data_IF_858723163856
#
_entry.id   IF_858723163856
#
_cell.length_a   1.000
_cell.length_b   1.000
_cell.length_c   1.000
_cell.angle_alpha   90.00
_cell.angle_beta   90.00
_cell.angle_gamma   90.00
#
_symmetry.space_group_name_H-M   'P 1'
#
loop_
_entity.id
_entity.type
_entity.pdbx_description
1 polymer ?
#
# COMPACT_ATOMS: atom_id res chain seq x y z
N UNK A 1 39.82 26.20 8.02
CA UNK A 1 38.81 26.68 8.13
C UNK A 1 38.46 25.91 9.34
N UNK A 2 37.58 26.76 10.23
CA UNK A 2 37.57 26.05 12.03
C UNK A 2 36.74 24.49 11.74
N UNK A 3 36.53 23.39 12.10
CA UNK A 3 35.79 22.50 12.37
C UNK A 3 34.30 22.91 12.62
N UNK A 4 33.84 23.80 13.06
CA UNK A 4 32.83 24.02 13.52
C UNK A 4 32.29 25.02 12.41
N UNK A 5 32.75 25.57 11.97
CA UNK A 5 31.99 25.93 10.74
C UNK A 5 31.64 25.63 10.24
N UNK A 6 32.39 24.27 9.27
CA UNK A 6 31.73 23.32 8.30
C UNK A 6 30.61 22.06 8.99
N UNK A 7 30.57 21.98 10.18
CA UNK A 7 29.27 21.44 11.03
C UNK A 7 28.18 22.44 10.81
N UNK A 8 28.28 23.29 11.03
CA UNK A 8 27.26 24.17 10.85
C UNK A 8 26.80 24.54 9.47
N UNK A 9 27.68 24.71 8.44
CA UNK A 9 27.14 24.64 6.97
C UNK A 9 27.05 23.40 6.86
N UNK A 10 27.28 22.37 7.11
CA UNK A 10 26.67 21.02 6.85
C UNK A 10 25.16 21.09 7.40
N UNK A 11 24.70 21.36 8.38
CA UNK A 11 23.57 21.30 9.37
C UNK A 11 23.29 22.18 8.39
N UNK A 12 23.42 23.19 8.28
CA UNK A 12 22.44 24.54 7.40
C UNK A 12 22.09 24.55 5.76
N UNK A 13 22.59 23.72 4.96
CA UNK A 13 22.69 23.39 3.68
C UNK A 13 21.54 21.81 3.87
N UNK A 14 22.00 20.96 4.83
CA UNK A 14 20.68 19.95 5.03
C UNK A 14 19.68 20.18 5.53
N UNK A 15 19.33 21.41 6.56
CA UNK A 15 18.11 21.92 6.76
C UNK A 15 17.30 22.91 5.46
N UNK A 16 18.30 23.49 4.76
CA UNK A 16 17.23 24.08 3.33
C UNK A 16 16.89 23.09 2.64
N UNK A 17 17.71 21.49 2.48
CA UNK A 17 17.31 20.41 1.41
C UNK A 17 16.21 20.38 1.95
N UNK A 18 16.17 19.78 3.18
CA UNK A 18 14.88 19.36 4.17
C UNK A 18 13.65 20.11 3.81
N UNK A 19 13.71 21.44 4.41
CA UNK A 19 12.91 22.29 3.72
C UNK A 19 12.18 22.37 2.31
N UNK A 20 13.34 22.67 1.98
CA UNK A 20 13.06 22.29 -0.16
C UNK A 20 11.80 21.08 -0.37
N UNK A 21 12.54 19.94 0.19
CA UNK A 21 11.59 18.72 0.17
C UNK A 21 10.36 18.53 0.71
N UNK A 22 10.04 19.11 1.80
CA UNK A 22 9.30 19.20 2.30
C UNK A 22 7.93 20.50 1.67
N UNK A 23 8.70 21.60 1.46
CA UNK A 23 7.88 22.41 0.78
C UNK A 23 7.36 22.28 -0.53
N UNK A 24 8.00 21.38 -0.85
CA UNK A 24 7.76 20.53 -2.73
C UNK A 24 7.22 19.47 -2.58
N UNK A 25 6.84 18.64 -1.61
CA UNK A 25 6.24 17.43 -1.66
C UNK A 25 4.52 17.71 -1.76
N UNK A 26 3.99 18.13 -2.30
CA UNK A 26 2.60 18.40 -2.85
C UNK A 26 2.75 17.57 -3.95
N UNK A 27 2.12 16.15 -3.24
CA UNK A 27 0.40 15.06 -3.67
C UNK A 27 -0.05 16.00 -4.00
N UNK A 28 -0.50 16.90 -5.28
CA UNK A 28 -1.37 17.54 -5.75
C UNK A 28 -2.67 16.86 -6.31
N UNK A 29 -1.81 15.90 -7.11
CA UNK A 29 -2.65 15.13 -8.40
C UNK A 29 -2.26 14.15 -8.25
N UNK A 30 -3.10 13.18 -8.84
CA UNK A 30 -3.54 11.79 -9.06
C UNK A 30 -1.95 11.47 -9.56
N UNK A 31 -1.73 12.33 -10.78
CA UNK A 31 -0.36 12.07 -11.80
C UNK A 31 0.61 12.42 -11.16
N UNK A 32 1.16 13.47 -10.05
CA UNK A 32 2.17 13.67 -9.02
C UNK A 32 2.59 11.97 -8.40
N UNK A 33 1.16 11.53 -7.67
CA UNK A 33 1.69 10.49 -7.29
C UNK A 33 1.73 9.25 -8.22
N UNK A 34 1.38 9.13 -9.07
CA UNK A 34 1.63 7.90 -10.20
C UNK A 34 3.34 8.28 -10.28
N UNK A 35 3.95 9.20 -10.76
CA UNK A 35 5.12 9.61 -11.27
C UNK A 35 6.56 9.23 -10.24
N UNK A 36 5.42 9.47 -9.05
CA UNK A 36 6.82 8.92 -7.86
C UNK A 36 6.39 7.73 -7.44
N UNK A 37 5.72 6.74 -7.97
CA UNK A 37 5.53 5.43 -7.48
C UNK A 37 6.12 4.75 -8.39
N UNK A 38 6.09 5.36 -9.62
CA UNK A 38 6.63 4.62 -10.96
C UNK A 38 8.29 4.68 -10.96
N UNK A 39 8.80 5.55 -10.67
CA UNK A 39 10.10 6.00 -10.38
C UNK A 39 10.81 5.49 -9.45
N UNK A 40 9.90 4.83 -8.25
CA UNK A 40 10.46 4.52 -6.90
C UNK A 40 10.12 2.77 -7.46
N UNK A 41 9.62 2.50 -8.67
CA UNK A 41 9.18 0.98 -8.59
C UNK A 41 10.44 0.60 -9.57
N UNK A 42 10.50 0.98 -10.64
CA UNK A 42 11.55 1.68 -12.50
C UNK A 42 12.69 0.96 -10.97
N UNK A 43 13.56 1.20 -10.35
CA UNK A 43 14.62 1.36 -10.28
C UNK A 43 14.69 0.21 -9.11
N UNK A 44 14.12 -0.17 -9.13
CA UNK A 44 13.81 -1.66 -7.36
C UNK A 44 14.58 -1.17 -6.11
N UNK A 45 14.95 0.10 -5.92
CA UNK A 45 15.74 0.31 -4.51
C UNK A 45 15.14 -0.14 -4.00
N UNK A 46 13.79 0.63 -3.74
CA UNK A 46 12.68 0.39 -2.50
C UNK A 46 12.24 -0.77 -2.12
N UNK A 47 12.51 -1.59 -3.13
CA UNK A 47 12.03 -2.95 -3.08
C UNK A 47 13.17 -4.20 -2.78
N UNK A 48 14.17 -3.83 -3.19
CA UNK A 48 15.49 -4.75 -2.35
C UNK A 48 15.67 -4.25 -1.15
N UNK A 49 15.66 -3.25 -0.94
CA UNK A 49 15.76 -2.18 1.03
C UNK A 49 14.87 -2.58 1.69
N UNK A 50 13.55 -2.44 1.19
CA UNK A 50 12.26 -2.68 1.86
C UNK A 50 11.69 -3.68 1.90
N UNK A 51 11.66 -4.53 0.87
CA UNK A 51 10.83 -6.01 0.59
C UNK A 51 9.24 -5.38 0.10
N UNK A 52 8.73 -6.43 -0.38
CA UNK A 52 7.31 -6.86 -1.46
C UNK A 52 6.33 -5.66 -0.76
N UNK A 53 6.46 -5.36 0.63
CA UNK A 53 5.46 -4.08 1.52
C UNK A 53 6.17 -2.95 2.27
N UNK A 54 5.73 -2.00 1.05
CA UNK A 54 5.99 -0.81 1.56
C UNK A 54 5.30 -0.37 3.00
N UNK A 55 4.27 -0.94 3.51
CA UNK A 55 4.11 -0.46 4.80
C UNK A 55 4.55 -1.10 5.81
N UNK A 56 3.99 -0.42 7.47
CA UNK A 56 4.84 -0.21 8.58
C UNK A 56 4.38 -2.20 8.52
N UNK A 57 5.54 -2.57 9.45
CA UNK A 57 5.24 -3.87 10.54
C UNK A 57 4.18 -3.65 11.67
N UNK A 58 3.97 -5.42 12.15
CA UNK A 58 3.06 -5.18 13.14
C UNK A 58 4.35 -6.09 13.76
N UNK A 59 4.54 -5.71 15.52
CA UNK A 59 5.70 -6.75 16.57
C UNK A 59 4.41 -6.76 18.07
N UNK A 60 4.52 -7.76 18.21
CA UNK A 60 3.60 -8.47 19.44
C UNK A 60 4.30 -7.50 20.37
N UNK A 61 5.86 -8.07 20.59
CA UNK A 61 6.75 -6.90 21.64
C UNK A 61 7.31 -6.40 21.15
N UNK A 62 7.26 -4.81 21.29
CA UNK A 62 8.32 -3.46 20.76
C UNK A 62 9.47 -4.49 20.99
N UNK A 63 9.86 -4.22 22.56
CA UNK A 63 11.11 -4.54 22.86
C UNK A 63 12.34 -5.60 22.84
N UNK A 64 11.65 -6.38 21.47
CA UNK A 64 12.27 -7.32 20.35
C UNK A 64 12.04 -6.80 19.03
N UNK A 65 12.99 -6.35 18.32
CA UNK A 65 12.73 -5.76 16.65
C UNK A 65 13.37 -7.01 16.37
N UNK A 66 12.60 -8.05 15.63
CA UNK A 66 12.83 -8.73 14.71
C UNK A 66 13.22 -8.64 12.95
N UNK A 67 13.01 -9.47 12.08
CA UNK A 67 13.35 -9.12 10.89
C UNK A 67 11.67 -8.15 10.41
N UNK A 68 12.15 -6.86 9.98
CA UNK A 68 11.23 -5.85 9.42
C UNK A 68 10.19 -6.49 8.43
N UNK A 69 10.70 -7.83 7.53
CA UNK A 69 9.89 -7.72 6.51
C UNK A 69 8.90 -9.18 7.04
N UNK A 70 9.21 -9.50 7.87
CA UNK A 70 8.26 -10.76 8.75
C UNK A 70 7.68 -10.03 9.04
N UNK A 71 7.58 -8.91 10.40
CA UNK A 71 6.86 -8.01 10.84
C UNK A 71 5.64 -7.57 10.12
N UNK A 72 5.86 -7.25 8.91
CA UNK A 72 4.78 -6.93 7.88
C UNK A 72 4.37 -7.84 7.30
N UNK A 73 4.66 -9.29 6.85
CA UNK A 73 3.85 -10.26 6.54
C UNK A 73 2.93 -10.34 7.84
N UNK A 74 3.21 -10.39 9.47
CA UNK A 74 1.91 -10.25 10.70
C UNK A 74 1.28 -9.59 10.51
N UNK A 75 1.68 -8.23 10.04
CA UNK A 75 0.88 -6.95 10.17
C UNK A 75 -0.44 -7.53 9.26
N UNK A 76 -0.44 -7.51 8.11
CA UNK A 76 -1.44 -8.26 7.31
C UNK A 76 -2.50 -9.53 7.80
N UNK A 77 -1.42 -10.35 8.31
CA UNK A 77 -2.19 -11.74 8.87
C UNK A 77 -3.13 -10.62 10.46
N UNK A 78 -2.72 -9.71 11.08
CA UNK A 78 -3.02 -9.51 12.13
C UNK A 78 -4.26 -8.11 12.05
N UNK A 79 -4.14 -7.90 10.68
CA UNK A 79 -4.83 -6.82 10.24
C UNK A 79 -6.24 -7.92 9.61
N UNK A 80 -6.04 -8.91 9.00
CA UNK A 80 -7.27 -9.74 8.35
C UNK A 80 -8.04 -9.86 9.78
N UNK A 81 -7.55 -10.47 10.54
CA UNK A 81 -8.13 -10.89 12.23
C UNK A 81 -9.30 -9.91 12.49
N UNK A 82 -8.31 -8.40 12.65
CA UNK A 82 -9.14 -7.36 13.25
C UNK A 82 -10.10 -6.66 12.83
N UNK A 83 -10.00 -6.64 11.28
CA UNK A 83 -11.29 -6.27 10.55
C UNK A 83 -12.64 -7.65 10.30
N UNK A 84 -12.01 -8.77 10.27
CA UNK A 84 -12.97 -10.05 10.38
C UNK A 84 -13.10 -10.42 8.66
N UNK A 85 -12.19 -10.00 8.16
CA UNK A 85 -12.20 -11.11 6.54
C UNK A 85 -11.94 -12.10 6.83
N UNK A 86 -11.17 -12.98 7.89
CA UNK A 86 -10.70 -14.67 8.09
C UNK A 86 -12.20 -15.13 8.00
N UNK A 87 -12.99 -14.98 8.18
CA UNK A 87 -14.80 -15.11 8.20
C UNK A 87 -15.08 -15.12 6.69
N UNK A 88 -14.56 -14.51 5.70
CA UNK A 88 -15.26 -14.97 4.66
C UNK A 88 -14.48 -16.32 3.73
N UNK A 89 -15.38 -16.97 3.50
CA UNK A 89 -15.13 -18.07 2.68
C UNK A 89 -13.76 -18.04 1.90
N UNK A 90 -13.14 -18.87 1.53
CA UNK A 90 -12.09 -19.30 0.78
C UNK A 90 -12.83 -19.31 -0.68
N UNK A 91 -12.18 -18.48 -1.90
CA UNK A 91 -12.90 -17.96 -2.97
C UNK A 91 -13.70 -16.90 -2.96
N UNK A 92 -13.53 -15.68 -1.45
CA UNK A 92 -14.22 -14.60 -1.81
C UNK A 92 -13.60 -13.51 -2.70
N UNK A 93 -14.30 -12.67 -3.12
CA UNK A 93 -13.34 -11.74 -4.07
C UNK A 93 -13.10 -10.53 -3.05
N UNK A 94 -11.82 -10.36 -3.03
CA UNK A 94 -11.34 -9.17 -2.27
C UNK A 94 -10.60 -8.15 -3.80
N UNK A 95 -10.74 -7.09 -3.31
CA UNK A 95 -10.36 -5.56 -3.88
C UNK A 95 -9.04 -5.04 -2.65
N UNK A 96 -7.71 -5.12 -3.19
CA UNK A 96 -6.86 -4.29 -3.07
C UNK A 96 -6.50 -2.96 -3.21
N UNK A 97 -7.03 -2.47 -2.63
CA UNK A 97 -7.04 -0.75 -2.99
C UNK A 97 -5.30 0.03 -2.37
N UNK A 98 -4.43 0.44 -4.10
CA UNK A 98 -3.48 0.85 -3.23
C UNK A 98 -2.62 -0.33 -3.33
N UNK A 99 -2.75 -1.49 -3.78
CA UNK A 99 -1.94 -3.09 -3.99
C UNK A 99 -0.34 -2.88 -3.78
N UNK A 100 0.32 -1.35 -4.02
CA UNK A 100 1.47 -1.65 -4.27
C UNK A 100 1.79 -2.41 -5.59
N UNK A 101 3.08 -3.10 -4.88
CA UNK A 101 3.58 -4.69 -5.64
C UNK A 101 3.40 -5.92 -5.89
N UNK A 102 1.94 -5.66 -5.09
CA UNK A 102 1.03 -6.73 -4.31
C UNK A 102 1.23 -7.63 -3.43
N UNK A 103 2.40 -7.32 -1.82
CA UNK A 103 2.89 -8.30 -1.35
C UNK A 103 1.39 -8.66 -0.76
N UNK A 104 0.49 -7.87 0.02
CA UNK A 104 -0.78 -8.00 0.86
C UNK A 104 -1.36 -9.12 -0.01
N UNK A 105 -1.94 -8.69 -1.18
CA UNK A 105 -2.63 -9.59 -2.37
C UNK A 105 -2.24 -10.77 -2.33
N UNK A 106 -0.84 -11.06 -2.46
CA UNK A 106 -0.37 -12.28 -2.59
C UNK A 106 -0.72 -13.36 -1.03
N UNK A 107 -0.44 -12.69 0.08
CA UNK A 107 -0.70 -13.47 1.22
C UNK A 107 -2.34 -13.16 1.53
N UNK A 108 -2.84 -12.54 0.90
CA UNK A 108 -4.75 -12.68 0.82
C UNK A 108 -4.91 -13.95 -0.04
N UNK A 109 -4.48 -13.81 -1.40
CA UNK A 109 -4.88 -15.31 -1.96
C UNK A 109 -4.29 -16.55 -1.88
N UNK A 110 -3.26 -16.78 -1.03
CA UNK A 110 -2.23 -17.91 -0.93
C UNK A 110 -2.78 -18.74 0.86
N UNK A 111 -2.28 -17.61 1.74
CA UNK A 111 -3.24 -18.07 2.68
C UNK A 111 -4.63 -18.03 3.16
N UNK A 112 -5.62 -17.37 2.88
CA UNK A 112 -6.94 -17.00 2.53
C UNK A 112 -7.95 -17.56 1.48
N UNK A 113 -7.12 -17.45 0.66
CA UNK A 113 -8.05 -18.69 -0.49
C UNK A 113 -8.69 -17.49 -1.24
N UNK A 114 -8.66 -16.07 -1.17
CA UNK A 114 -9.13 -14.98 -1.43
C UNK A 114 -8.84 -15.12 -3.41
N UNK A 115 -9.67 -14.76 -3.81
CA UNK A 115 -9.59 -13.94 -5.47
C UNK A 115 -9.49 -12.84 -4.99
N UNK A 116 -8.53 -12.24 -5.42
CA UNK A 116 -7.49 -11.10 -5.13
C UNK A 116 -7.78 -10.59 -6.55
N UNK A 117 -7.92 -8.97 -6.38
CA UNK A 117 -7.80 -7.90 -7.54
C UNK A 117 -7.45 -7.09 -7.17
N UNK A 118 -5.81 -6.73 -7.34
CA UNK A 118 -4.98 -5.41 -6.43
C UNK A 118 -5.36 -4.21 -7.37
N UNK A 119 -5.36 -3.18 -6.92
CA UNK A 119 -5.35 -1.92 -8.16
C UNK A 119 -4.36 -0.96 -7.33
N UNK A 120 -3.83 -0.15 -8.29
CA UNK A 120 -2.92 0.51 -7.80
C UNK A 120 -2.98 1.89 -9.26
N UNK A 121 -2.40 3.13 -8.91
CA UNK A 121 -2.41 3.96 -10.06
C UNK A 121 -0.89 4.07 -11.26
N UNK A 122 0.22 3.18 -10.71
CA UNK A 122 1.38 3.12 -10.81
C UNK A 122 1.03 1.99 -12.24
N UNK A 123 1.59 2.18 -12.92
CA UNK A 123 1.43 1.12 -14.31
C UNK A 123 3.12 0.45 -13.92
N UNK A 124 4.09 0.75 -13.34
CA UNK A 124 5.09 0.10 -13.10
C UNK A 124 5.09 -0.87 -11.72
N UNK A 125 3.82 -0.31 -11.06
CA UNK A 125 4.02 -1.56 -9.39
C UNK A 125 3.06 -2.49 -10.23
N UNK A 126 2.26 -2.43 -11.07
CA UNK A 126 1.51 -3.45 -11.95
C UNK A 126 2.07 -4.16 -12.31
N UNK A 127 3.09 -3.77 -13.47
CA UNK A 127 3.62 -4.61 -14.31
C UNK A 127 4.95 -5.30 -13.41
N UNK A 128 5.02 -5.02 -12.27
CA UNK A 128 5.89 -5.50 -11.35
C UNK A 128 5.31 -6.36 -9.92
N UNK A 129 4.32 -5.99 -9.92
CA UNK A 129 3.06 -6.91 -9.14
C UNK A 129 3.02 -8.44 -9.68
N UNK A 130 2.75 -8.55 -11.26
CA UNK A 130 2.60 -9.19 -12.13
C UNK A 130 3.82 -10.47 -12.34
N UNK A 131 4.99 -9.80 -11.97
CA UNK A 131 5.73 -10.65 -12.58
C UNK A 131 6.43 -11.06 -11.19
N UNK A 132 6.08 -10.55 -10.23
CA UNK A 132 6.27 -11.50 -8.79
C UNK A 132 4.99 -12.39 -8.18
N UNK A 133 3.88 -12.42 -9.18
CA UNK A 133 3.30 -13.25 -8.87
C UNK A 133 3.07 -14.84 -9.39
N UNK A 134 3.21 -15.34 -8.61
CA UNK A 134 2.79 -17.19 -9.07
C UNK A 134 1.12 -17.11 -9.95
N UNK A 135 1.95 -17.99 -11.13
CA UNK A 135 0.50 -18.53 -12.01
C UNK A 135 -0.58 -19.32 -11.21
N UNK A 136 -0.24 -19.96 -10.28
CA UNK A 136 -0.89 -20.49 -9.05
C UNK A 136 -2.10 -19.88 -8.50
N UNK A 137 -1.89 -18.80 -8.13
CA UNK A 137 -2.36 -17.83 -6.98
C UNK A 137 -3.42 -16.75 -7.83
N UNK A 138 -4.64 -17.05 -7.17
CA UNK A 138 -5.84 -16.05 -7.98
C UNK A 138 -5.95 -15.15 -7.36
N UNK A 139 -4.92 -14.21 -7.73
CA UNK A 139 -4.32 -12.75 -7.97
C UNK A 139 -4.03 -12.02 -8.94
N UNK A 140 -4.71 -11.00 -9.67
CA UNK A 140 -5.02 -10.19 -10.32
C UNK A 140 -4.38 -8.87 -10.35
N UNK A 141 -3.94 -8.11 -11.48
CA UNK A 141 -3.28 -6.56 -10.86
C UNK A 141 -3.65 -5.67 -12.45
N UNK A 142 -4.51 -4.49 -11.90
CA UNK A 142 -5.06 -3.16 -12.92
C UNK A 142 -4.62 -2.16 -12.42
N UNK A 143 -3.82 -1.10 -13.13
CA UNK A 143 -4.05 0.32 -13.08
C UNK A 143 -5.64 0.77 -13.35
N UNK A 144 -5.75 1.70 -11.82
CA UNK A 144 -6.82 2.21 -11.74
C UNK A 144 -6.66 3.37 -10.70
N UNK A 145 -7.89 4.60 -10.60
CA UNK A 145 -7.53 5.38 -9.71
C UNK A 145 -8.36 4.76 -8.59
N UNK A 146 -8.46 4.76 -7.48
CA UNK A 146 -9.46 4.13 -6.07
C UNK A 146 -10.29 5.69 -5.83
N UNK A 147 -10.54 6.66 -6.20
CA UNK A 147 -11.24 7.51 -6.20
C UNK A 147 -12.13 7.48 -7.39
N UNK A 148 -11.82 6.35 -8.62
CA UNK A 148 -13.05 6.46 -9.60
C UNK A 148 -12.96 5.04 -9.73
N UNK A 149 -13.46 3.76 -9.16
CA UNK A 149 -12.90 2.38 -9.48
C UNK A 149 -14.52 1.84 -10.50
N UNK A 150 -13.47 1.40 -11.02
CA UNK A 150 -14.88 0.97 -12.69
C UNK A 150 -15.15 -0.30 -12.06
N UNK A 151 -15.56 -0.87 -11.06
CA UNK A 151 -16.62 -1.70 -10.54
C UNK A 151 -17.87 -1.12 -10.65
N UNK A 152 -18.88 -2.30 -10.28
CA UNK A 152 -20.31 -2.41 -9.61
C UNK A 152 -20.31 -2.71 -8.12
N UNK A 153 -21.60 -2.04 -8.16
CA UNK A 153 -21.77 -1.60 -6.42
C UNK A 153 -22.17 -3.13 -6.26
N UNK A 154 -21.37 -3.27 -4.95
CA UNK A 154 -21.61 -4.42 -4.15
C UNK A 154 -20.76 -5.87 -4.37
N UNK A 155 -19.83 -5.21 -5.68
CA UNK A 155 -19.33 -6.30 -6.47
C UNK A 155 -17.98 -7.09 -6.08
N UNK A 156 -17.53 -6.66 -4.40
CA UNK A 156 -16.41 -7.19 -3.44
C UNK A 156 -17.25 -7.98 -2.41
N UNK A 157 -16.70 -8.89 -1.83
CA UNK A 157 -16.99 -9.32 -0.05
C UNK A 157 -16.07 -9.00 1.01
N UNK A 158 -15.23 -8.24 0.24
CA UNK A 158 -14.36 -7.59 1.31
C UNK A 158 -13.39 -7.03 0.34
N UNK A 159 -12.94 -5.75 1.39
CA UNK A 159 -12.11 -4.34 0.64
C UNK A 159 -11.15 -4.56 1.69
N UNK A 160 -9.65 -4.59 0.95
CA UNK A 160 -8.32 -4.26 1.82
C UNK A 160 -7.81 -2.86 1.37
N UNK A 161 -7.31 -2.16 2.15
CA UNK A 161 -6.60 -1.07 1.67
C UNK A 161 -5.48 -0.93 3.13
N UNK A 162 -3.86 -0.71 2.33
CA UNK A 162 -2.77 -0.07 3.82
C UNK A 162 -1.95 1.38 3.35
N UNK A 163 -1.98 2.02 4.19
CA UNK A 163 -1.69 2.95 3.80
C UNK A 163 -1.36 3.62 2.45
N UNK A 164 -2.82 4.03 1.90
CA UNK A 164 -2.84 3.73 0.69
C UNK A 164 -3.75 5.48 0.91
N UNK A 165 -5.06 5.72 2.12
CA UNK A 165 -5.50 6.57 2.10
C UNK A 165 -4.60 8.18 1.73
N UNK A 166 -3.74 7.78 2.96
CA UNK A 166 -2.54 9.74 3.21
C UNK A 166 -2.26 9.78 1.71
N UNK A 167 -2.27 9.24 0.60
CA UNK A 167 -2.09 9.60 -0.88
C UNK A 167 -3.23 9.81 -1.84
N UNK A 168 -4.64 9.92 -0.89
CA UNK A 168 -5.48 10.08 -1.98
C UNK A 168 -6.14 11.74 -1.65
N UNK A 169 -6.03 12.57 -2.64
CA UNK A 169 -6.88 13.93 -2.65
C UNK A 169 -7.82 14.60 -2.17
N UNK A 170 -8.92 13.40 -2.24
CA UNK A 170 -10.40 13.11 -1.50
C UNK A 170 -10.42 12.06 -1.11
N UNK A 171 -10.15 11.89 0.16
CA UNK A 171 -10.78 11.07 0.93
C UNK A 171 -11.80 10.41 1.35
N UNK A 172 -12.82 11.47 1.60
CA UNK A 172 -14.45 10.80 1.07
C UNK A 172 -14.61 10.21 -0.11
N UNK A 173 -14.27 10.56 -1.00
CA UNK A 173 -14.31 9.87 -2.58
C UNK A 173 -13.85 8.79 -2.48
N UNK A 174 -12.89 8.53 -2.10
CA UNK A 174 -12.02 7.79 -1.69
C UNK A 174 -12.49 6.29 -0.86
N UNK A 175 -13.15 6.82 0.09
CA UNK A 175 -13.63 5.92 1.24
C UNK A 175 -15.16 5.41 0.36
N UNK A 176 -15.88 6.92 -0.17
CA UNK A 176 -17.43 6.34 -0.78
C UNK A 176 -17.23 5.34 -1.83
N UNK A 177 -16.06 5.39 -2.57
CA UNK A 177 -15.86 4.05 -3.88
C UNK A 177 -15.54 2.66 -2.89
N UNK A 178 -14.86 2.83 -2.21
CA UNK A 178 -14.71 1.23 -1.63
C UNK A 178 -15.91 1.05 -0.59
N UNK A 179 -16.83 1.98 -0.19
CA UNK A 179 -18.19 1.69 0.27
C UNK A 179 -18.97 1.12 -0.83
N UNK A 180 -19.19 1.61 -1.68
CA UNK A 180 -19.77 1.84 -3.01
C UNK A 180 -19.72 -0.02 -3.53
N UNK A 181 -18.59 -0.46 -3.64
CA UNK A 181 -17.98 -1.74 -4.08
C UNK A 181 -17.91 -3.18 -3.32
N UNK A 182 -18.53 -2.33 -1.98
CA UNK A 182 -18.22 -3.62 -1.03
C UNK A 182 -19.48 -4.01 -1.14
N UNK A 183 -20.25 -5.03 -0.95
CA UNK A 183 -21.66 -5.98 -0.98
C UNK A 183 -22.17 -5.35 0.17
N UNK A 184 -23.30 -5.43 0.99
CA UNK A 184 -23.92 -5.00 1.85
C UNK A 184 -23.43 -6.55 3.07
N UNK A 185 -23.46 -6.24 4.36
CA UNK A 185 -22.65 -7.51 5.13
C UNK A 185 -20.76 -7.62 4.51
N UNK A 186 -20.12 -6.96 3.81
CA UNK A 186 -19.09 -7.51 3.73
C UNK A 186 -18.04 -6.75 4.28
N UNK A 187 -17.05 -7.49 4.31
CA UNK A 187 -15.51 -6.66 5.27
C UNK A 187 -14.55 -6.01 4.40
N UNK A 188 -14.25 -4.50 5.76
CA UNK A 188 -13.19 -4.12 5.22
C UNK A 188 -11.98 -3.76 6.24
N UNK A 189 -11.15 -3.92 5.93
CA UNK A 189 -9.92 -3.88 6.51
C UNK A 189 -9.08 -2.95 5.69
N UNK A 190 -9.04 -1.17 6.60
CA UNK A 190 -8.44 -0.37 6.30
C UNK A 190 -7.00 -0.03 7.23
N UNK A 191 -6.06 0.21 6.74
CA UNK A 191 -4.96 0.77 8.13
C UNK A 191 -4.15 1.96 7.22
N UNK A 192 -4.44 2.88 7.62
CA UNK A 192 -3.96 4.23 7.61
C UNK A 192 -2.81 5.04 8.57
N UNK A 193 -2.13 5.94 8.79
CA UNK A 193 -1.30 6.72 9.61
C UNK A 193 -2.02 7.78 9.00
N UNK A 194 -1.97 8.93 10.05
CA UNK A 194 -2.14 10.29 9.88
C UNK A 194 -0.88 11.16 10.07
#
# INVERSE_FOLDING_TARGET
MNQNYIFLIIALVSFLVILWFVKNRKFQTTDSVSDAYDTWTSDRILEKLWGEHIHLGYYHDPSKIGDFREAKATFVHELVKWSGLDKLPRGSRVLDVGCGIGGSSRILAEHYGFNVIGITISAEQVKRARELTKSSLTCTFQQMDAMNLEFKDGEFDGIWSVEAGPHMPDKQKYADEMLRVLRPGGYLGVADWN
#
